data_IF_706634271053
#
_entry.id   IF_706634271053
#
_cell.length_a   1.000
_cell.length_b   1.000
_cell.length_c   1.000
_cell.angle_alpha   90.00
_cell.angle_beta   90.00
_cell.angle_gamma   90.00
#
_symmetry.space_group_name_H-M   'P 1'
#
loop_
_entity.id
_entity.type
_entity.pdbx_description
1 polymer ?
#
# COMPACT_ATOMS: atom_id res chain seq x y z
N UNK A 1 -0.20 -3.64 -2.16
CA UNK A 1 0.53 -4.33 -0.71
C UNK A 1 1.32 -2.97 0.23
N UNK A 2 1.25 -2.64 0.92
CA UNK A 2 2.44 -2.30 1.86
C UNK A 2 2.06 -1.92 3.36
N UNK A 3 3.13 -1.35 3.81
CA UNK A 3 2.66 -1.30 5.46
C UNK A 3 2.73 0.26 5.72
N UNK A 4 2.75 0.87 4.98
CA UNK A 4 3.24 2.70 5.12
C UNK A 4 4.46 3.29 6.11
N UNK A 5 5.42 2.19 5.78
CA UNK A 5 6.91 2.60 5.94
C UNK A 5 7.67 3.41 5.68
N UNK A 6 7.06 3.42 4.26
CA UNK A 6 7.59 4.60 3.41
C UNK A 6 6.69 5.15 2.31
N UNK A 7 6.27 6.03 2.79
CA UNK A 7 5.13 6.91 2.27
C UNK A 7 5.22 8.04 1.38
N UNK A 8 5.79 7.80 -0.19
CA UNK A 8 6.22 9.09 -0.66
C UNK A 8 7.65 9.84 -0.01
N UNK A 9 7.81 11.15 -0.17
CA UNK A 9 8.34 11.67 0.91
C UNK A 9 7.85 12.27 1.86
N UNK A 10 7.13 11.22 2.74
CA UNK A 10 6.55 11.44 4.56
C UNK A 10 7.06 10.90 5.03
N UNK A 11 8.20 9.48 4.34
CA UNK A 11 8.35 8.38 5.78
C UNK A 11 7.10 7.89 6.01
N UNK A 12 7.43 7.02 7.33
CA UNK A 12 6.70 5.85 8.24
C UNK A 12 5.72 7.23 8.49
N UNK A 13 4.29 7.03 7.98
CA UNK A 13 2.79 7.38 8.49
C UNK A 13 2.52 6.35 9.16
N UNK A 14 2.70 5.01 8.98
CA UNK A 14 1.29 3.65 9.10
C UNK A 14 0.62 3.47 7.86
N UNK A 15 0.18 2.34 8.25
CA UNK A 15 -0.92 1.59 7.26
C UNK A 15 -2.04 2.35 7.05
N UNK A 16 -3.05 2.83 7.80
CA UNK A 16 -3.89 3.61 7.16
C UNK A 16 -3.67 4.87 6.68
N UNK A 17 -2.67 5.84 6.92
CA UNK A 17 -2.27 6.82 6.10
C UNK A 17 -1.54 6.71 5.02
N UNK A 18 -1.33 5.40 4.79
CA UNK A 18 -0.48 5.11 3.41
C UNK A 18 -1.76 4.71 2.36
N UNK A 19 -3.16 4.80 2.70
CA UNK A 19 -4.54 3.95 1.88
C UNK A 19 -4.71 5.14 0.61
N UNK A 20 -4.98 6.53 0.88
CA UNK A 20 -5.04 7.27 -0.42
C UNK A 20 -3.95 7.20 -1.40
N UNK A 21 -2.91 7.10 -0.97
CA UNK A 21 -1.84 6.61 -2.13
C UNK A 21 -1.86 5.36 -2.54
N UNK A 22 -2.36 4.41 -2.20
CA UNK A 22 -2.42 3.38 -2.67
C UNK A 22 -3.90 3.37 -3.36
N UNK A 23 -4.75 3.55 -3.22
CA UNK A 23 -6.44 4.08 -3.79
C UNK A 23 -5.62 4.21 -5.04
N UNK A 24 -4.97 5.69 -5.19
CA UNK A 24 -4.34 6.65 -6.70
C UNK A 24 -3.58 5.40 -7.37
N UNK A 25 -2.65 4.70 -6.93
CA UNK A 25 -1.47 3.55 -7.49
C UNK A 25 -3.17 2.78 -8.31
N UNK A 26 -4.33 1.86 -7.49
CA UNK A 26 -5.10 1.47 -7.89
C UNK A 26 -5.87 2.01 -9.20
N UNK A 27 -6.37 3.25 -8.85
CA UNK A 27 -7.18 4.37 -10.47
C UNK A 27 -5.86 4.35 -11.16
N UNK A 28 -4.65 4.38 -11.43
CA UNK A 28 -3.58 4.07 -11.93
C UNK A 28 -3.57 3.32 -13.24
N UNK A 29 -3.67 2.16 -12.23
CA UNK A 29 -3.55 0.69 -12.91
C UNK A 29 -4.99 0.54 -13.72
N UNK A 30 -5.72 0.81 -13.44
CA UNK A 30 -7.41 0.69 -14.28
C UNK A 30 -7.26 1.62 -15.36
N UNK A 31 -6.58 3.09 -15.23
CA UNK A 31 -6.72 4.04 -16.19
C UNK A 31 -5.91 3.76 -17.22
N UNK A 32 -4.79 3.28 -17.36
CA UNK A 32 -3.62 3.13 -18.53
C UNK A 32 -3.45 1.61 -18.61
N UNK A 33 -3.81 0.68 -17.88
CA UNK A 33 -3.79 -0.95 -17.97
C UNK A 33 -4.72 -1.58 -18.08
N UNK A 34 -5.71 -1.39 -17.47
CA UNK A 34 -7.18 -2.05 -17.26
C UNK A 34 -6.94 -2.91 -16.43
N UNK A 35 -6.34 -2.66 -15.40
CA UNK A 35 -5.74 -3.86 -14.65
C UNK A 35 -6.61 -3.30 -13.20
N UNK A 36 -7.72 -4.40 -13.02
CA UNK A 36 -8.68 -4.09 -11.21
C UNK A 36 -7.81 -4.31 -10.59
N UNK A 37 -7.44 -3.71 -9.71
CA UNK A 37 -6.45 -3.74 -8.36
C UNK A 37 -7.18 -3.29 -7.09
N UNK A 38 -6.65 -3.70 -5.90
CA UNK A 38 -7.45 -3.16 -4.86
C UNK A 38 -6.05 -3.66 -3.71
N UNK A 39 -6.13 -2.04 -3.08
CA UNK A 39 -5.40 -2.06 -2.08
C UNK A 39 -5.16 -2.68 -0.83
N UNK A 40 -4.08 -3.04 -0.17
CA UNK A 40 -4.09 -4.17 1.14
C UNK A 40 -3.05 -3.42 2.05
N UNK A 41 -3.48 -2.79 2.90
CA UNK A 41 -2.54 -1.53 4.19
C UNK A 41 -2.23 -2.84 5.09
N UNK A 42 -0.97 -3.51 5.44
CA UNK A 42 -0.67 -4.25 6.28
C UNK A 42 -0.35 -3.56 7.71
N UNK A 43 -1.04 -3.42 9.04
CA UNK A 43 -0.60 -3.09 10.04
C UNK A 43 0.58 -3.95 11.01
N UNK A 44 1.82 -4.30 10.10
CA UNK A 44 2.94 -4.53 10.80
C UNK A 44 3.88 -4.10 10.46
N UNK A 45 5.05 -3.49 11.22
CA UNK A 45 6.71 -3.20 11.08
C UNK A 45 7.66 -4.30 11.33
N UNK A 46 7.07 -6.03 11.38
CA UNK A 46 7.93 -6.97 11.38
C UNK A 46 7.80 -8.04 9.99
N UNK A 47 9.41 -8.16 9.19
CA UNK A 47 9.24 -8.44 8.14
C UNK A 47 8.52 -9.43 7.84
N UNK A 48 8.90 -10.46 9.24
CA UNK A 48 8.13 -11.93 9.36
C UNK A 48 6.59 -11.97 9.32
N UNK A 49 5.84 -11.41 9.77
CA UNK A 49 4.60 -10.70 9.98
C UNK A 49 4.08 -10.70 8.44
N UNK A 50 4.37 -9.10 7.96
CA UNK A 50 4.61 -8.57 6.68
C UNK A 50 4.34 -10.11 5.58
N UNK A 51 5.62 -10.79 5.11
CA UNK A 51 5.88 -12.12 4.59
C UNK A 51 4.80 -13.09 4.88
N UNK A 52 3.78 -13.23 5.92
CA UNK A 52 2.95 -14.46 6.28
C UNK A 52 2.11 -13.78 5.69
N UNK A 53 1.59 -12.43 5.67
CA UNK A 53 0.21 -11.86 4.96
C UNK A 53 0.10 -11.81 4.02
N UNK A 54 1.27 -12.15 3.05
CA UNK A 54 0.69 -11.76 1.93
C UNK A 54 0.71 -13.37 1.03
#
# INVERSE_FOLDING_TARGET
ITNGTAILGLGNLGALASKPVMEGKSVLFKRFADVDSIDLEVETEDPEEFINAV
#
